data_IF_749791023823
#
_entry.id   IF_749791023823
#
_cell.length_a   1.000
_cell.length_b   1.000
_cell.length_c   1.000
_cell.angle_alpha   90.00
_cell.angle_beta   90.00
_cell.angle_gamma   90.00
#
_symmetry.space_group_name_H-M   'P 1'
#
loop_
_entity.id
_entity.type
_entity.pdbx_description
1 polymer ?
#
# COMPACT_ATOMS: atom_id res chain seq x y z
N UNK A 1 34.08 10.42 51.02
CA UNK A 1 33.03 11.27 50.04
C UNK A 1 33.64 10.16 48.96
N UNK A 2 32.59 9.56 48.57
CA UNK A 2 31.99 8.81 47.69
C UNK A 2 31.09 9.40 46.17
N UNK A 3 32.91 9.13 44.99
CA UNK A 3 32.47 9.44 44.40
C UNK A 3 31.46 8.94 43.09
N UNK A 4 30.52 8.85 42.98
CA UNK A 4 29.34 8.47 42.01
C UNK A 4 30.12 8.90 41.22
N UNK A 5 30.29 7.59 40.01
CA UNK A 5 31.10 7.78 38.37
C UNK A 5 29.85 8.78 37.27
N UNK A 6 30.27 9.93 37.03
CA UNK A 6 29.55 10.58 35.95
C UNK A 6 29.62 9.97 34.75
N UNK A 7 30.18 8.68 34.85
CA UNK A 7 29.69 7.84 33.36
C UNK A 7 28.58 7.14 33.72
N UNK A 8 27.52 6.60 34.81
CA UNK A 8 26.35 6.60 34.73
C UNK A 8 25.32 7.20 34.12
N UNK A 9 25.55 8.18 34.32
CA UNK A 9 24.71 9.57 34.25
C UNK A 9 24.62 9.36 32.28
N UNK A 10 25.93 9.65 31.95
CA UNK A 10 26.20 9.63 30.35
C UNK A 10 25.70 8.31 29.77
N UNK A 11 25.75 7.33 30.24
CA UNK A 11 25.29 5.87 29.60
C UNK A 11 23.31 5.76 29.26
N UNK A 12 22.87 5.99 30.87
CA UNK A 12 21.99 6.67 30.62
C UNK A 12 21.09 7.86 29.63
N UNK A 13 21.57 8.97 29.41
CA UNK A 13 20.97 9.68 28.60
C UNK A 13 21.46 9.50 27.07
N UNK A 14 22.39 8.58 26.51
CA UNK A 14 22.33 7.69 25.28
C UNK A 14 21.48 6.46 25.43
N UNK A 15 21.01 6.02 26.32
CA UNK A 15 19.73 5.20 26.40
C UNK A 15 18.73 5.58 26.28
N UNK A 16 18.54 6.67 27.00
CA UNK A 16 17.00 7.43 26.39
C UNK A 16 16.63 8.04 25.20
N UNK A 17 17.39 7.96 24.54
CA UNK A 17 17.68 9.29 22.81
C UNK A 17 17.44 7.94 21.97
N UNK A 18 17.18 6.49 21.89
CA UNK A 18 16.57 5.67 21.21
C UNK A 18 14.84 5.45 21.01
N UNK A 19 14.18 6.24 20.82
CA UNK A 19 13.05 5.52 20.88
C UNK A 19 12.71 4.97 19.19
N UNK A 20 12.92 3.33 19.50
CA UNK A 20 12.96 3.32 18.76
C UNK A 20 11.90 3.12 17.38
N UNK A 21 11.62 3.48 16.49
CA UNK A 21 10.40 3.52 15.72
C UNK A 21 9.07 2.31 15.67
N UNK A 22 7.63 2.51 16.12
CA UNK A 22 7.02 1.85 15.80
C UNK A 22 6.44 1.25 15.05
N UNK A 23 6.23 2.57 13.82
CA UNK A 23 5.98 1.91 12.51
C UNK A 23 6.19 3.25 11.21
N UNK A 24 6.57 2.28 9.93
CA UNK A 24 6.94 3.48 9.09
C UNK A 24 5.76 3.43 8.16
N UNK A 25 5.48 4.83 7.97
CA UNK A 25 4.83 5.02 6.69
C UNK A 25 4.87 5.72 5.52
N UNK A 26 4.73 5.07 4.05
CA UNK A 26 4.92 5.61 2.92
C UNK A 26 3.69 6.20 2.70
N UNK A 27 3.97 7.54 1.57
CA UNK A 27 2.66 8.16 1.09
C UNK A 27 3.01 8.58 0.14
N UNK A 28 2.30 7.94 -1.11
CA UNK A 28 1.94 7.74 -2.08
C UNK A 28 1.17 9.07 -2.82
N UNK A 29 1.65 10.08 -3.96
CA UNK A 29 1.56 10.90 -4.26
C UNK A 29 0.76 10.52 -5.62
N UNK A 30 0.68 9.39 -6.29
CA UNK A 30 0.49 8.25 -7.36
C UNK A 30 0.20 6.94 -7.40
N UNK A 31 -0.78 6.54 -7.03
CA UNK A 31 -1.33 5.34 -6.49
C UNK A 31 -3.10 4.88 -7.12
N UNK A 32 -2.65 3.83 -7.79
CA UNK A 32 -4.37 3.58 -8.23
C UNK A 32 -4.45 1.54 -8.32
N UNK A 33 -5.72 1.44 -8.39
CA UNK A 33 -6.47 0.27 -8.34
C UNK A 33 -6.82 -0.17 -9.49
N UNK A 34 -6.30 -0.72 -10.47
CA UNK A 34 -6.16 -1.60 -11.96
C UNK A 34 -7.39 -2.74 -11.85
N UNK A 35 -7.86 -2.85 -12.82
CA UNK A 35 -8.58 -3.95 -13.24
C UNK A 35 -8.66 -4.03 -14.69
N UNK A 36 -8.79 -5.34 -15.29
CA UNK A 36 -8.78 -5.88 -16.55
C UNK A 36 -10.21 -6.98 -16.71
N UNK A 37 -11.01 -6.71 -17.02
CA UNK A 37 -12.19 -7.57 -17.18
C UNK A 37 -11.83 -8.72 -18.08
N UNK A 38 -11.57 -8.77 -18.99
CA UNK A 38 -10.50 -9.68 -20.07
C UNK A 38 -10.17 -10.99 -19.75
N UNK A 39 -8.84 -10.29 -18.18
CA UNK A 39 -8.04 -11.10 -17.77
C UNK A 39 -8.44 -11.72 -16.35
N UNK A 40 -9.42 -10.61 -15.79
CA UNK A 40 -9.80 -10.89 -14.52
C UNK A 40 -8.62 -10.38 -13.36
N UNK A 41 -7.75 -9.84 -14.07
CA UNK A 41 -6.52 -9.61 -13.06
C UNK A 41 -6.91 -7.98 -12.55
N UNK A 42 -6.98 -7.57 -11.19
CA UNK A 42 -6.90 -6.84 -10.17
C UNK A 42 -5.62 -6.40 -9.81
N UNK A 43 -5.02 -5.21 -9.90
CA UNK A 43 -3.47 -4.89 -8.99
C UNK A 43 -3.79 -3.48 -8.21
N UNK A 44 -3.13 -3.00 -7.21
CA UNK A 44 -2.52 -1.70 -6.65
C UNK A 44 -0.95 -1.59 -7.00
N UNK A 45 -1.24 -0.38 -7.98
CA UNK A 45 0.20 0.37 -8.02
C UNK A 45 0.46 1.68 -7.65
N UNK A 46 1.63 2.17 -6.71
CA UNK A 46 2.18 3.00 -6.71
C UNK A 46 3.60 3.06 -7.24
N UNK A 47 3.56 4.16 -7.63
CA UNK A 47 5.27 5.03 -8.24
C UNK A 47 5.81 3.92 -9.50
N UNK A 48 5.01 3.56 -10.67
CA UNK A 48 5.25 2.63 -11.88
C UNK A 48 5.31 1.15 -10.88
N UNK A 49 5.37 1.04 -10.02
CA UNK A 49 5.76 -0.69 -9.74
C UNK A 49 4.15 -1.21 -9.06
N UNK A 50 3.68 -2.28 -9.50
CA UNK A 50 2.55 -3.15 -8.04
C UNK A 50 3.30 -3.79 -6.98
N UNK A 51 2.24 -3.14 -6.03
CA UNK A 51 2.70 -3.14 -4.97
C UNK A 51 1.57 -4.22 -4.17
N UNK A 52 0.46 -4.50 -4.81
CA UNK A 52 -0.17 -5.84 -4.92
C UNK A 52 -0.94 -6.46 -5.70
N UNK A 53 -1.01 -7.80 -5.79
CA UNK A 53 -1.63 -8.69 -7.07
C UNK A 53 -3.05 -8.94 -6.61
N UNK A 54 -3.44 -8.10 -5.54
CA UNK A 54 -5.42 -8.27 -5.18
C UNK A 54 -6.21 -9.44 -5.47
N UNK A 55 -4.90 -10.52 -4.90
CA UNK A 55 -5.50 -12.55 -4.74
C UNK A 55 -6.90 -12.18 -3.47
N UNK A 56 -6.88 -11.33 -2.93
CA UNK A 56 -7.14 -11.06 -1.84
C UNK A 56 -8.61 -10.45 -2.09
N UNK A 57 -8.70 -9.98 -3.60
CA UNK A 57 -10.37 -9.37 -4.22
C UNK A 57 -11.26 -10.09 -4.76
N UNK A 58 -12.18 -9.68 -4.42
CA UNK A 58 -13.54 -9.95 -5.20
C UNK A 58 -14.16 -9.27 -6.15
N UNK A 59 -14.68 -9.18 -7.54
CA UNK A 59 -14.94 -8.74 -8.60
C UNK A 59 -15.87 -9.38 -9.41
N UNK A 60 -17.40 -8.62 -9.21
CA UNK A 60 -18.18 -9.26 -10.16
C UNK A 60 -18.78 -8.14 -10.71
N UNK A 61 -19.21 -8.19 -11.94
CA UNK A 61 -19.62 -7.42 -13.21
C UNK A 61 -21.12 -7.54 -13.10
N UNK A 62 -21.90 -6.60 -12.51
CA UNK A 62 -23.34 -6.66 -12.30
C UNK A 62 -24.24 -6.20 -13.85
N UNK A 63 -23.84 -5.41 -14.40
CA UNK A 63 -24.04 -4.53 -16.18
C UNK A 63 -22.62 -4.34 -16.56
N UNK A 64 -22.69 -4.37 -17.61
CA UNK A 64 -21.56 -4.27 -18.61
C UNK A 64 -20.95 -2.48 -18.28
N UNK A 65 -21.52 -2.01 -17.60
CA UNK A 65 -20.62 -0.34 -17.05
C UNK A 65 -20.33 -0.59 -15.29
N UNK A 66 -20.67 -1.49 -14.52
CA UNK A 66 -21.00 -1.88 -13.22
C UNK A 66 -20.67 -2.64 -12.73
N UNK A 67 -19.86 -2.17 -12.13
CA UNK A 67 -18.68 -3.47 -11.10
C UNK A 67 -18.87 -3.15 -9.69
N UNK A 68 -18.89 -4.09 -8.57
CA UNK A 68 -19.23 -4.25 -7.95
C UNK A 68 -17.22 -5.26 -6.94
N UNK A 69 -16.69 -4.05 -6.31
CA UNK A 69 -15.61 -4.68 -5.77
C UNK A 69 -15.43 -5.00 -4.67
N UNK A 70 -14.82 -6.00 -3.86
CA UNK A 70 -14.40 -5.68 -2.28
C UNK A 70 -13.02 -6.53 -2.30
N UNK A 71 -12.39 -6.08 -1.09
CA UNK A 71 -11.47 -7.01 -0.26
C UNK A 71 -12.34 -7.92 0.71
N UNK A 72 -11.66 -9.16 0.54
CA UNK A 72 -12.59 -10.50 0.85
C UNK A 72 -12.79 -10.64 2.65
N UNK A 73 -11.80 -9.55 3.37
CA UNK A 73 -12.40 -9.56 4.59
C UNK A 73 -13.41 -8.32 5.09
N UNK A 74 -13.32 -6.97 3.98
CA UNK A 74 -14.34 -6.71 4.30
C UNK A 74 -15.98 -6.48 4.91
N UNK A 75 -16.39 -6.08 5.54
CA UNK A 75 -17.70 -6.23 6.20
C UNK A 75 -18.67 -4.99 6.00
N UNK A 76 -19.66 -5.34 5.65
CA UNK A 76 -20.96 -4.61 5.94
C UNK A 76 -20.95 -3.30 4.40
N UNK A 77 -19.51 -3.58 3.41
CA UNK A 77 -19.84 -2.77 2.42
C UNK A 77 -19.10 -3.41 1.33
N UNK A 78 -19.32 -3.01 -0.12
CA UNK A 78 -18.25 -3.41 -0.88
C UNK A 78 -17.86 -1.68 -1.95
N UNK A 79 -17.36 -1.67 -2.70
CA UNK A 79 -17.42 -0.43 -3.91
C UNK A 79 -18.17 -0.68 -4.97
N UNK A 80 -19.19 0.26 -5.51
CA UNK A 80 -19.31 -0.32 -6.59
C UNK A 80 -18.47 1.05 -7.84
N UNK A 81 -18.43 0.50 -8.87
CA UNK A 81 -17.31 1.19 -10.04
C UNK A 81 -18.17 1.39 -10.98
N UNK A 82 -18.57 2.75 -11.30
CA UNK A 82 -20.03 2.76 -12.59
C UNK A 82 -18.68 3.59 -13.47
N UNK A 83 -18.31 2.59 -14.76
CA UNK A 83 -17.65 2.88 -15.51
C UNK A 83 -18.18 3.76 -17.21
N UNK A 84 -19.61 4.23 -17.00
CA UNK A 84 -20.09 4.66 -17.50
C UNK A 84 -19.72 5.98 -16.86
N UNK A 85 -20.82 6.20 -15.50
CA UNK A 85 -20.48 7.53 -15.24
C UNK A 85 -18.89 8.37 -14.51
N UNK A 86 -18.16 6.90 -14.85
CA UNK A 86 -16.72 7.53 -14.16
C UNK A 86 -16.89 7.72 -12.99
N UNK A 87 -17.72 7.03 -11.91
CA UNK A 87 -17.60 7.17 -10.40
C UNK A 87 -17.57 6.36 -9.56
N UNK A 88 -16.86 6.01 -8.32
CA UNK A 88 -16.51 5.12 -7.68
C UNK A 88 -17.99 5.17 -6.15
N UNK A 89 -18.52 4.64 -5.53
CA UNK A 89 -18.99 4.75 -4.66
C UNK A 89 -18.87 3.67 -3.46
N UNK A 90 -19.15 4.15 -2.05
CA UNK A 90 -19.19 3.07 -1.03
C UNK A 90 -20.32 2.33 -1.13
N UNK A 91 -20.67 1.34 -0.99
CA UNK A 91 -22.19 0.93 -1.06
C UNK A 91 -22.21 -0.34 0.40
N UNK A 92 -23.10 0.09 1.63
CA UNK A 92 -24.05 -0.40 2.41
C UNK A 92 -25.15 -0.53 2.36
N UNK A 93 -25.33 -1.55 3.27
CA UNK A 93 -26.49 -2.47 3.30
C UNK A 93 -27.53 -3.17 1.67
N UNK A 94 -26.34 -3.52 1.07
CA UNK A 94 -26.75 -4.14 -0.09
C UNK A 94 -26.11 -5.61 -0.33
N UNK A 95 -26.77 -6.28 -1.29
CA UNK A 95 -25.70 -7.75 -1.60
C UNK A 95 -24.76 -7.90 -3.05
N UNK A 96 -23.63 -8.12 -2.16
CA UNK A 96 -22.41 -7.61 -3.41
C UNK A 96 -23.05 -8.90 -4.66
N UNK A 97 -22.88 -8.02 -6.12
CA UNK A 97 -23.32 -8.94 -7.23
C UNK A 97 -24.71 -8.55 -7.61
N UNK A 98 -25.03 -8.18 -6.83
CA UNK A 98 -26.54 -7.41 -6.74
C UNK A 98 -27.22 -6.13 -7.01
N UNK A 99 -27.94 -5.77 -7.47
CA UNK A 99 -28.21 -4.10 -7.47
C UNK A 99 -28.85 -3.80 -6.57
N UNK A 100 -28.99 -2.94 -5.59
CA UNK A 100 -29.56 -2.20 -4.44
C UNK A 100 -28.36 -1.71 -3.60
N UNK A 101 -28.79 -1.23 -2.66
CA UNK A 101 -27.57 -0.59 -1.39
C UNK A 101 -27.50 0.33 -1.43
N UNK A 102 -27.56 1.08 -0.27
CA UNK A 102 -26.71 2.89 -0.28
C UNK A 102 -25.47 2.97 -0.46
N UNK A 103 -25.57 4.14 -1.18
CA UNK A 103 -24.35 4.77 -2.12
C UNK A 103 -24.25 5.94 -1.70
N UNK A 104 -22.59 5.91 -1.14
CA UNK A 104 -22.01 7.42 -0.49
C UNK A 104 -20.81 7.58 -1.77
N UNK A 105 -20.72 8.24 -2.78
CA UNK A 105 -19.55 8.41 -3.46
C UNK A 105 -18.66 8.69 -2.83
N UNK A 106 -17.39 8.07 -3.24
CA UNK A 106 -15.98 8.57 -3.04
C UNK A 106 -15.58 9.25 -3.36
N UNK A 107 -14.36 9.77 -2.94
CA UNK A 107 -13.49 10.95 -3.04
C UNK A 107 -12.08 10.34 -4.26
N UNK A 108 -12.51 9.80 -5.36
CA UNK A 108 -11.68 9.56 -6.22
C UNK A 108 -11.84 9.59 -7.45
N UNK A 109 -10.35 9.78 -8.20
CA UNK A 109 -11.03 9.31 -9.60
C UNK A 109 -10.92 8.32 -10.78
N UNK A 110 -11.92 8.24 -11.00
CA UNK A 110 -12.08 6.91 -12.42
C UNK A 110 -11.37 7.26 -13.48
N UNK A 111 -10.38 6.39 -13.92
CA UNK A 111 -10.01 6.16 -15.31
C UNK A 111 -10.50 4.80 -15.85
N UNK A 112 -11.16 4.98 -17.23
CA UNK A 112 -11.77 4.02 -17.58
C UNK A 112 -11.00 4.08 -19.70
N UNK A 113 -10.44 2.98 -19.82
CA UNK A 113 -10.25 2.81 -21.28
C UNK A 113 -11.76 1.72 -22.43
N UNK A 114 -11.72 2.15 -23.39
CA UNK A 114 -12.85 1.63 -24.10
C UNK A 114 -13.99 1.23 -23.07
N UNK A 115 -15.08 0.59 -23.37
CA UNK A 115 -16.44 0.53 -23.03
C UNK A 115 -17.30 1.03 -23.45
N UNK A 116 -18.68 1.42 -22.98
CA UNK A 116 -20.30 1.93 -23.23
C UNK A 116 -21.12 1.44 -22.21
N UNK A 117 -22.18 1.72 -22.28
CA UNK A 117 -23.50 1.69 -21.59
C UNK A 117 -23.72 -0.06 -21.86
N UNK A 118 -23.68 -0.45 -22.73
CA UNK A 118 -23.92 -2.00 -23.25
C UNK A 118 -22.40 -2.86 -23.33
N UNK A 119 -21.60 -1.97 -23.32
CA UNK A 119 -20.20 -2.85 -23.80
C UNK A 119 -18.85 -2.82 -22.45
N UNK A 120 -18.81 -3.65 -21.92
CA UNK A 120 -17.38 -3.67 -20.83
C UNK A 120 -16.56 -3.06 -21.18
N UNK A 121 -15.85 -1.88 -20.50
CA UNK A 121 -14.89 -1.66 -20.59
C UNK A 121 -13.53 -2.06 -20.52
N UNK A 122 -12.48 -2.11 -21.36
CA UNK A 122 -10.98 -3.12 -21.34
C UNK A 122 -10.37 -3.07 -20.38
N UNK A 123 -10.47 -1.94 -19.16
CA UNK A 123 -9.45 -1.42 -18.49
C UNK A 123 -10.10 -0.74 -17.71
N UNK A 124 -9.86 -0.40 -16.32
CA UNK A 124 -10.55 0.53 -15.50
C UNK A 124 -9.56 1.06 -14.59
N UNK A 125 -9.49 2.43 -13.93
CA UNK A 125 -8.40 2.37 -12.39
C UNK A 125 -8.97 3.10 -11.58
N UNK A 126 -8.90 2.98 -10.19
CA UNK A 126 -9.10 3.80 -9.01
C UNK A 126 -7.93 4.62 -8.63
N UNK A 127 -7.91 5.82 -9.16
CA UNK A 127 -6.82 6.27 -8.70
C UNK A 127 -7.60 7.64 -7.42
N UNK A 128 -6.03 6.82 -6.22
CA UNK A 128 -6.05 7.22 -4.50
C UNK A 128 -5.23 8.57 -4.74
N UNK A 129 -5.77 9.69 -4.08
CA UNK A 129 -4.96 11.48 -3.90
C UNK A 129 -4.65 10.44 -2.26
N UNK A 130 -5.03 9.92 -1.67
CA UNK A 130 -4.63 9.71 -0.19
C UNK A 130 -3.99 7.89 0.26
N UNK A 131 -3.07 7.31 -0.49
CA UNK A 131 -2.80 5.98 -0.51
C UNK A 131 -1.30 6.15 0.15
N UNK A 132 -1.25 5.07 0.68
CA UNK A 132 -0.06 4.41 2.27
C UNK A 132 0.19 3.42 2.22
N UNK A 133 1.36 3.12 2.47
CA UNK A 133 1.85 1.83 2.56
C UNK A 133 2.17 2.17 4.68
N UNK A 134 2.01 1.29 5.17
CA UNK A 134 2.39 1.27 6.63
C UNK A 134 3.02 -0.10 7.02
N UNK A 135 4.42 0.00 7.32
CA UNK A 135 4.98 -1.71 7.92
C UNK A 135 5.38 -1.15 9.49
N UNK A 136 4.25 -1.54 10.29
CA UNK A 136 4.46 -2.01 11.54
C UNK A 136 5.62 -2.59 12.58
N UNK A 137 6.47 -1.91 12.47
CA UNK A 137 8.09 -2.89 13.25
C UNK A 137 7.70 -3.92 14.20
N UNK A 138 6.83 -3.58 15.48
CA UNK A 138 6.73 -4.75 15.83
C UNK A 138 5.98 -5.77 16.19
N UNK A 139 4.94 -6.20 15.09
CA UNK A 139 4.20 -6.99 14.24
C UNK A 139 4.77 -7.63 13.24
N UNK A 140 5.93 -6.90 12.34
CA UNK A 140 5.92 -7.03 11.45
C UNK A 140 5.01 -7.42 10.06
N UNK A 141 3.86 -6.62 10.47
CA UNK A 141 2.57 -6.51 9.20
C UNK A 141 2.83 -5.41 8.16
N UNK A 142 2.39 -5.45 7.21
CA UNK A 142 2.47 -4.20 6.10
C UNK A 142 0.92 -4.21 5.83
N UNK A 143 0.56 -3.36 5.76
CA UNK A 143 -0.84 -3.28 5.06
C UNK A 143 -0.49 -1.74 3.99
N UNK A 144 -1.70 -1.89 2.74
CA UNK A 144 -1.35 -0.70 1.53
C UNK A 144 -2.77 -0.23 2.30
N UNK A 145 -3.52 0.95 2.40
CA UNK A 145 -4.48 1.65 2.26
C UNK A 145 -4.85 3.00 1.62
N UNK A 146 -5.50 2.87 1.34
CA UNK A 146 -6.61 4.16 0.59
C UNK A 146 -8.08 4.53 1.40
N UNK A 147 -8.43 6.19 1.11
CA UNK A 147 -9.82 5.97 1.31
C UNK A 147 -10.39 6.20 2.89
N UNK A 148 -9.47 5.61 3.94
CA UNK A 148 -9.37 4.96 5.23
C UNK A 148 -9.88 3.97 5.35
N UNK A 149 -9.77 2.45 4.69
CA UNK A 149 -9.93 1.51 4.53
C UNK A 149 -8.37 0.48 3.94
N UNK A 150 -7.91 -0.52 4.26
CA UNK A 150 -7.15 -1.49 3.92
C UNK A 150 -7.56 -1.78 2.62
N UNK A 151 -6.27 -1.71 1.43
CA UNK A 151 -6.55 -2.35 0.35
C UNK A 151 -6.03 -3.63 0.06
N UNK A 152 -4.69 -3.86 1.01
CA UNK A 152 -3.74 -5.05 0.94
C UNK A 152 -3.44 -5.32 2.50
N UNK A 153 -3.35 -6.64 2.77
CA UNK A 153 -2.78 -6.99 3.97
C UNK A 153 -1.08 -7.33 4.22
N UNK A 154 -0.33 -6.78 2.71
CA UNK A 154 0.80 -7.20 2.41
C UNK A 154 1.72 -8.57 2.57
N UNK A 155 0.79 -9.66 2.84
CA UNK A 155 0.76 -10.89 3.79
C UNK A 155 2.18 -11.59 2.80
N UNK A 156 2.30 -10.98 1.32
CA UNK A 156 3.12 -11.57 0.22
C UNK A 156 4.76 -10.46 0.53
N UNK A 157 4.48 -9.77 1.22
CA UNK A 157 5.65 -8.93 1.42
C UNK A 157 6.96 -9.04 2.50
N UNK A 158 7.83 -9.48 1.57
CA UNK A 158 9.39 -9.94 2.69
C UNK A 158 9.78 -8.10 3.36
N UNK A 159 10.26 -8.40 4.52
CA UNK A 159 10.78 -7.61 5.16
C UNK A 159 12.27 -7.86 6.05
N UNK A 160 13.22 -6.91 5.98
CA UNK A 160 14.77 -7.61 6.84
C UNK A 160 15.09 -5.93 7.47
N UNK A 161 15.44 -6.32 9.07
CA UNK A 161 15.78 -4.71 9.55
C UNK A 161 17.35 -5.23 9.14
N UNK A 162 17.99 -4.34 8.96
CA UNK A 162 19.70 -4.50 8.71
C UNK A 162 20.22 -3.38 9.31
N UNK A 163 19.91 -2.83 9.92
CA UNK A 163 20.19 -1.50 11.19
C UNK A 163 18.58 -1.34 11.72
N UNK A 164 19.09 -0.63 13.10
CA UNK A 164 18.03 0.06 13.95
C UNK A 164 17.21 1.15 13.09
N UNK A 165 17.38 1.71 12.29
CA UNK A 165 17.19 2.88 11.28
C UNK A 165 17.34 2.54 9.57
N UNK A 166 17.44 0.83 9.56
CA UNK A 166 17.71 0.65 8.17
C UNK A 166 17.05 -0.62 8.29
N UNK A 167 15.55 -0.50 6.64
CA UNK A 167 14.73 -1.77 6.50
C UNK A 167 14.51 -1.72 5.05
N UNK A 168 15.01 -3.02 4.74
CA UNK A 168 14.44 -3.42 3.56
C UNK A 168 13.53 -4.63 3.26
N UNK A 169 12.27 -3.50 2.11
CA UNK A 169 11.04 -4.18 2.27
C UNK A 169 11.06 -4.71 0.51
N UNK A 170 10.37 -5.69 0.58
CA UNK A 170 10.16 -5.97 -1.19
C UNK A 170 8.86 -7.22 -1.17
N UNK A 171 7.75 -6.70 -1.84
CA UNK A 171 6.80 -7.84 -2.85
C UNK A 171 8.01 -9.16 -2.59
N UNK A 172 7.36 -10.64 -2.39
CA UNK A 172 7.81 -11.71 -2.64
C UNK A 172 8.14 -11.81 -4.64
N UNK A 173 7.43 -11.21 -5.26
CA UNK A 173 7.58 -11.60 -6.86
C UNK A 173 8.49 -10.48 -7.07
N UNK A 174 8.92 -9.63 -6.67
CA UNK A 174 10.36 -9.05 -7.13
C UNK A 174 11.67 -9.36 -6.89
N UNK A 175 12.28 -9.94 -7.99
CA UNK A 175 13.53 -10.29 -8.19
C UNK A 175 14.63 -9.78 -7.80
N UNK A 176 14.65 -8.19 -8.98
CA UNK A 176 15.88 -7.72 -9.19
C UNK A 176 15.87 -6.42 -8.04
N UNK A 177 15.12 -6.04 -7.59
CA UNK A 177 15.21 -4.98 -6.63
C UNK A 177 14.19 -5.09 -5.11
N UNK A 178 14.65 -4.49 -4.20
CA UNK A 178 14.12 -4.53 -3.09
C UNK A 178 14.05 -2.50 -2.77
N UNK A 179 13.01 -2.49 -2.37
CA UNK A 179 12.54 -0.93 -1.25
C UNK A 179 13.78 -0.55 -0.08
N UNK A 180 15.20 -0.04 0.06
CA UNK A 180 15.29 0.36 0.95
C UNK A 180 15.06 1.77 1.89
N UNK A 181 14.70 1.31 3.29
CA UNK A 181 13.54 3.09 4.08
C UNK A 181 14.90 2.83 4.87
N UNK A 182 15.45 4.37 4.82
CA UNK A 182 15.96 5.13 6.33
C UNK A 182 15.26 5.71 7.31
N UNK A 183 15.25 5.29 8.31
CA UNK A 183 14.49 5.97 9.11
C UNK A 183 15.08 7.45 9.93
N UNK A 184 15.98 7.21 10.09
CA UNK A 184 16.46 8.47 9.94
C UNK A 184 17.04 9.64 9.23
N UNK A 185 16.88 9.49 8.10
CA UNK A 185 17.55 10.31 7.05
C UNK A 185 15.59 10.56 6.06
N UNK A 186 14.73 9.50 6.83
CA UNK A 186 13.66 9.64 6.29
C UNK A 186 13.48 9.49 4.57
N UNK A 187 14.15 8.66 4.13
CA UNK A 187 14.15 8.39 2.45
C UNK A 187 14.08 7.19 2.23
N UNK A 188 13.12 7.46 0.87
CA UNK A 188 13.25 5.77 0.50
C UNK A 188 14.25 5.80 -0.75
N UNK A 189 14.61 4.30 -0.76
CA UNK A 189 15.61 4.17 -2.09
C UNK A 189 15.13 3.09 -2.73
N UNK A 190 15.31 3.02 -3.72
CA UNK A 190 15.12 1.67 -4.93
C UNK A 190 16.67 1.15 -4.82
N UNK A 191 16.62 -0.13 -4.73
CA UNK A 191 18.14 -0.40 -4.40
C UNK A 191 17.80 -1.71 -5.74
N UNK A 192 18.87 -1.67 -6.64
CA UNK A 192 18.27 -2.89 -7.91
C UNK A 192 20.45 -3.75 -7.67
N UNK A 193 20.53 -5.06 -8.44
CA UNK A 193 21.73 -5.64 -7.96
C UNK A 193 22.38 -5.72 -6.74
N UNK A 194 21.71 -5.67 -5.17
CA UNK A 194 22.07 -5.37 -4.51
C UNK A 194 21.06 -6.64 -3.73
N UNK A 195 21.95 -7.76 -2.53
CA UNK A 195 21.40 -8.31 -1.68
C UNK A 195 20.22 -7.67 -1.05
N UNK A 196 19.14 -8.43 -1.00
CA UNK A 196 18.08 -8.17 -0.20
C UNK A 196 18.56 -8.45 1.77
N UNK A 197 18.44 -7.50 2.45
CA UNK A 197 18.83 -8.13 4.14
C UNK A 197 20.07 -8.07 4.57
N UNK A 198 20.92 -7.53 3.56
CA UNK A 198 22.24 -7.09 3.38
C UNK A 198 23.15 -5.60 2.95
N UNK A 199 23.93 -5.25 4.04
CA UNK A 199 25.03 -4.16 3.40
C UNK A 199 25.55 -4.75 2.06
N UNK A 200 24.84 -4.43 1.05
CA UNK A 200 25.57 -4.93 -0.03
C UNK A 200 25.62 -3.71 -1.08
N UNK A 201 26.48 -4.11 -2.22
CA UNK A 201 26.74 -3.08 -3.33
C UNK A 201 25.05 -3.22 -4.20
N UNK A 202 25.13 -2.17 -5.08
CA UNK A 202 24.09 -2.16 -5.92
C UNK A 202 23.71 -1.06 -6.71
N UNK A 203 22.95 -0.80 -7.06
CA UNK A 203 22.54 1.05 -7.64
C UNK A 203 21.17 1.19 -6.93
N UNK A 204 21.56 2.57 -6.19
CA UNK A 204 20.48 2.74 -5.71
C UNK A 204 19.95 4.09 -6.31
N UNK A 205 18.37 4.13 -6.40
CA UNK A 205 17.51 5.35 -7.10
C UNK A 205 16.90 5.94 -5.94
N UNK A 206 16.94 6.85 -5.58
CA UNK A 206 16.05 7.42 -5.01
C UNK A 206 14.79 8.08 -5.10
N UNK A 207 13.46 7.48 -4.35
CA UNK A 207 12.61 7.66 -4.72
C UNK A 207 11.82 8.89 -3.99
N UNK A 208 10.85 9.97 -4.74
CA UNK A 208 10.73 11.09 -4.20
C UNK A 208 9.29 10.86 -3.23
N UNK A 209 9.36 9.48 -2.32
CA UNK A 209 8.04 9.41 -1.59
C UNK A 209 9.12 10.11 -0.42
N UNK A 210 7.58 10.48 0.82
CA UNK A 210 8.02 11.03 2.19
C UNK A 210 7.64 9.81 3.19
N UNK A 211 9.02 9.45 3.99
CA UNK A 211 9.29 8.45 4.75
C UNK A 211 8.55 9.23 6.10
N UNK A 212 7.71 8.78 6.94
CA UNK A 212 7.17 9.45 8.46
C UNK A 212 7.23 8.11 8.63
N UNK A 213 8.15 8.49 10.29
CA UNK A 213 8.72 7.27 11.90
C UNK A 213 7.43 8.21 12.75
N UNK A 214 6.79 6.95 13.11
CA UNK A 214 5.94 7.32 14.94
C UNK A 214 6.26 6.17 15.33
#
# INVERSE_FOLDING_TARGET
MKKVPILFFILILVLAALTLASSISLKFTDAYLVYVPSSQILQIIAHDKVISYGSEWSVQQVRPYLYHIKLNMWQGFFWKVNTSQKKVFRTTDGEFGAIGGNDTQMNVSLEVVGGSADVPPTRFAIRFNDAYLIYNIETQSIQIGAQQTALSYGTDWNKAQVYPYLFHIRLATWKDFYWQVNTSRKELVEVTNGSFGKISGGTSTKIPIVVNVQ
#
